data_IF_309932442144
#
_entry.id   IF_309932442144
#
_cell.length_a   1.000
_cell.length_b   1.000
_cell.length_c   1.000
_cell.angle_alpha   90.00
_cell.angle_beta   90.00
_cell.angle_gamma   90.00
#
_symmetry.space_group_name_H-M   'P 1'
#
loop_
_entity.id
_entity.type
_entity.pdbx_description
1 polymer ?
#
# COMPACT_ATOMS: atom_id res chain seq x y z
N UNK A 1 11.46 10.53 34.05
CA UNK A 1 11.37 11.84 33.12
C UNK A 1 13.48 11.72 32.92
N UNK A 2 13.63 11.70 34.51
CA UNK A 2 15.49 11.71 33.69
C UNK A 2 16.25 10.70 33.06
N UNK A 3 15.63 9.52 33.11
CA UNK A 3 16.26 8.51 32.32
C UNK A 3 16.31 9.15 30.78
N UNK A 4 15.04 9.89 30.37
CA UNK A 4 14.74 10.07 28.66
C UNK A 4 15.88 11.27 28.62
N UNK A 5 16.08 11.82 29.41
CA UNK A 5 16.27 13.38 29.15
C UNK A 5 18.43 12.83 28.93
N UNK A 6 18.74 12.16 29.75
CA UNK A 6 20.42 11.34 29.45
C UNK A 6 20.20 10.59 28.25
N UNK A 7 18.72 9.91 27.85
CA UNK A 7 18.90 9.37 26.04
C UNK A 7 19.04 10.56 25.21
N UNK A 8 18.28 11.58 25.51
CA UNK A 8 18.46 12.29 24.63
C UNK A 8 19.91 13.07 24.32
N UNK A 9 20.64 13.56 25.17
CA UNK A 9 21.79 14.15 25.78
C UNK A 9 23.16 13.16 24.69
N UNK A 10 22.83 12.05 24.88
CA UNK A 10 23.33 10.47 24.42
C UNK A 10 23.83 11.19 22.94
N UNK A 11 22.51 11.26 22.15
CA UNK A 11 22.12 11.19 20.80
C UNK A 11 22.42 12.48 20.21
N UNK A 12 22.06 13.54 20.87
CA UNK A 12 23.22 14.75 20.02
C UNK A 12 24.18 14.46 19.35
N UNK A 13 25.67 13.24 20.23
CA UNK A 13 26.58 13.80 20.04
C UNK A 13 27.02 12.70 19.06
N UNK A 14 26.27 11.94 18.38
CA UNK A 14 26.05 10.51 17.46
C UNK A 14 25.29 10.67 16.26
N UNK A 15 25.86 11.58 15.26
CA UNK A 15 24.94 11.77 14.23
C UNK A 15 24.84 11.27 13.19
N UNK A 16 24.86 9.96 13.45
CA UNK A 16 24.72 8.65 12.49
C UNK A 16 24.01 8.03 12.49
N UNK A 17 23.06 8.01 13.70
CA UNK A 17 21.89 7.53 13.79
C UNK A 17 20.87 8.26 14.64
N UNK A 18 19.18 7.66 13.96
CA UNK A 18 18.22 8.16 14.33
C UNK A 18 17.76 8.27 15.86
N UNK A 19 17.53 9.37 16.33
CA UNK A 19 17.33 9.27 17.83
C UNK A 19 15.95 8.23 18.35
N UNK A 20 15.94 7.76 19.56
CA UNK A 20 14.73 7.04 19.67
C UNK A 20 13.57 7.99 20.22
N UNK A 21 12.30 7.90 19.69
CA UNK A 21 11.53 8.35 18.95
C UNK A 21 10.33 7.38 20.36
N UNK A 22 9.99 8.16 21.07
CA UNK A 22 9.32 7.19 22.36
C UNK A 22 7.73 8.19 22.30
N UNK A 23 6.20 7.56 21.33
CA UNK A 23 4.97 8.05 21.04
C UNK A 23 4.29 8.12 22.59
N UNK A 24 4.11 9.63 23.16
CA UNK A 24 3.55 9.04 24.62
C UNK A 24 2.07 9.14 24.12
N UNK A 25 1.01 9.03 24.43
CA UNK A 25 -0.38 9.52 24.60
C UNK A 25 -0.76 9.43 25.78
N UNK A 26 -1.65 10.35 26.41
CA UNK A 26 -1.82 10.64 27.18
C UNK A 26 -3.80 11.10 27.61
N UNK A 27 -4.29 10.13 28.35
CA UNK A 27 -5.42 10.28 28.02
C UNK A 27 -6.16 11.03 29.67
N UNK A 28 -6.82 12.11 29.40
CA UNK A 28 -7.27 13.00 30.72
C UNK A 28 -9.19 12.66 30.66
N UNK A 29 -9.83 11.89 30.63
CA UNK A 29 -11.05 11.82 30.57
C UNK A 29 -11.52 11.64 31.93
N UNK A 30 -12.77 11.82 32.10
CA UNK A 30 -13.53 11.49 33.06
C UNK A 30 -14.20 10.42 34.02
N UNK A 31 -13.46 9.30 33.47
CA UNK A 31 -14.10 7.73 33.46
C UNK A 31 -12.44 7.11 32.91
N UNK A 32 -12.10 5.54 33.27
CA UNK A 32 -11.49 5.42 33.38
C UNK A 32 -10.68 5.11 31.98
N UNK A 33 -10.50 4.70 31.33
CA UNK A 33 -9.80 4.86 29.72
C UNK A 33 -9.94 2.72 29.53
N UNK A 34 -11.04 2.77 28.95
CA UNK A 34 -11.71 0.69 28.54
C UNK A 34 -11.52 0.71 27.06
N UNK A 35 -10.58 1.49 26.17
CA UNK A 35 -10.12 0.64 25.42
C UNK A 35 -8.73 -0.18 24.72
N UNK A 36 -8.86 -0.66 23.55
CA UNK A 36 -7.72 -1.65 23.26
C UNK A 36 -6.36 -0.29 23.07
N UNK A 37 -5.23 -0.73 23.63
CA UNK A 37 -3.74 -0.19 23.49
C UNK A 37 -3.49 -0.32 22.62
N UNK A 38 -3.13 -1.82 22.27
CA UNK A 38 -2.83 -2.18 21.26
C UNK A 38 -3.34 -1.96 19.81
N UNK A 39 -3.09 -1.31 18.44
CA UNK A 39 -3.45 -1.51 17.33
C UNK A 39 -3.95 -3.23 17.12
N UNK A 40 -3.21 -4.22 17.06
CA UNK A 40 -3.31 -5.40 17.10
C UNK A 40 -4.93 -6.44 17.25
N UNK A 41 -4.97 -5.27 18.64
CA UNK A 41 -6.46 -5.56 19.36
C UNK A 41 -7.55 -5.28 18.70
N UNK A 42 -7.11 -4.51 17.95
CA UNK A 42 -8.53 -3.81 17.07
C UNK A 42 -8.90 -4.89 15.92
N UNK A 43 -8.44 -5.80 15.57
CA UNK A 43 -8.49 -6.59 14.47
C UNK A 43 -9.18 -8.02 15.01
N UNK A 44 -10.01 -8.71 14.16
CA UNK A 44 -10.59 -9.97 14.36
C UNK A 44 -9.44 -10.78 14.79
N UNK A 45 -8.40 -11.35 14.40
CA UNK A 45 -7.64 -11.95 14.57
C UNK A 45 -5.93 -10.86 14.42
N UNK A 46 -5.72 -10.92 16.30
CA UNK A 46 -4.83 -10.18 16.48
C UNK A 46 -3.26 -10.60 16.29
N UNK A 47 -2.65 -11.92 16.05
CA UNK A 47 -1.75 -12.57 15.79
C UNK A 47 -1.75 -12.73 14.29
N UNK A 48 -2.29 -12.77 13.64
CA UNK A 48 -2.63 -12.85 12.07
C UNK A 48 -2.00 -11.34 11.87
N UNK A 49 -2.83 -10.19 12.09
CA UNK A 49 -2.91 -8.92 12.08
C UNK A 49 -1.42 -8.69 12.45
N UNK A 50 -0.49 -9.13 13.34
CA UNK A 50 0.69 -8.64 13.86
C UNK A 50 1.59 -8.97 13.18
N UNK A 51 1.66 -10.61 12.32
CA UNK A 51 2.90 -11.10 11.72
C UNK A 51 2.63 -10.61 10.21
N UNK A 52 1.08 -10.20 9.88
CA UNK A 52 1.42 -9.36 8.41
C UNK A 52 1.95 -7.90 8.46
N UNK A 53 1.70 -7.17 9.49
CA UNK A 53 1.72 -6.07 9.25
C UNK A 53 2.64 -5.65 10.43
N UNK A 54 2.80 -6.52 11.28
CA UNK A 54 4.26 -5.99 12.11
C UNK A 54 5.46 -6.42 11.75
N UNK A 55 6.06 -7.31 10.84
CA UNK A 55 6.93 -7.08 10.07
C UNK A 55 7.56 -6.24 9.20
N UNK A 56 8.64 -6.25 8.75
CA UNK A 56 9.15 -5.55 7.69
C UNK A 56 8.11 -5.83 6.37
N UNK A 57 8.10 -4.29 5.99
CA UNK A 57 7.40 -4.10 5.06
C UNK A 57 7.57 -4.84 3.73
N UNK A 58 6.38 -5.95 3.06
CA UNK A 58 6.38 -6.17 1.95
C UNK A 58 6.48 -5.41 1.22
N UNK A 59 7.86 -4.87 0.57
CA UNK A 59 7.82 -3.97 -0.84
C UNK A 59 7.92 -5.00 -2.03
N UNK A 60 6.63 -5.01 -2.69
CA UNK A 60 6.36 -5.48 -3.83
C UNK A 60 7.26 -4.20 -5.16
N UNK A 61 8.24 -4.45 -5.74
CA UNK A 61 8.70 -3.55 -6.54
C UNK A 61 7.94 -4.33 -7.92
N UNK A 62 6.81 -3.43 -7.88
CA UNK A 62 5.98 -3.46 -9.00
C UNK A 62 6.50 -2.96 -10.65
N UNK A 63 7.25 -2.28 -10.51
CA UNK A 63 8.65 -1.49 -11.76
C UNK A 63 9.29 -2.66 -12.53
N UNK A 64 10.18 -2.85 -11.43
CA UNK A 64 10.93 -3.88 -11.68
C UNK A 64 10.30 -5.62 -12.16
N UNK A 65 9.16 -6.07 -11.31
CA UNK A 65 8.58 -7.14 -11.78
C UNK A 65 8.46 -7.10 -13.75
N UNK A 66 8.42 -8.23 -14.05
CA UNK A 66 8.20 -9.00 -15.40
C UNK A 66 6.85 -8.84 -15.47
N UNK A 67 6.11 -8.58 -16.67
CA UNK A 67 4.95 -8.62 -17.20
C UNK A 67 4.31 -10.32 -16.84
N UNK A 68 4.96 -10.67 -17.35
CA UNK A 68 4.70 -12.40 -17.15
C UNK A 68 4.42 -12.89 -15.75
N UNK A 69 5.00 -12.08 -14.90
CA UNK A 69 5.00 -12.46 -13.18
C UNK A 69 3.61 -11.51 -12.76
N UNK A 70 3.19 -10.65 -12.86
CA UNK A 70 2.14 -9.58 -12.87
C UNK A 70 1.37 -10.21 -13.12
N UNK A 71 0.96 -11.03 -14.35
CA UNK A 71 -0.22 -11.96 -14.79
C UNK A 71 -0.21 -13.06 -13.79
N UNK A 72 0.53 -13.68 -13.20
CA UNK A 72 -0.18 -14.73 -12.02
C UNK A 72 -0.66 -14.24 -10.92
N UNK A 73 -0.76 -12.96 -10.86
CA UNK A 73 -1.23 -12.44 -9.66
C UNK A 73 -2.67 -12.20 -9.91
N UNK A 74 -3.45 -12.47 -8.28
CA UNK A 74 -5.23 -12.01 -8.52
C UNK A 74 -5.36 -10.45 -8.51
N UNK A 75 -4.11 -9.53 -8.23
CA UNK A 75 -4.46 -8.23 -8.36
C UNK A 75 -3.51 -7.98 -10.11
N UNK A 76 -3.60 -8.73 -10.99
CA UNK A 76 -2.86 -8.91 -11.80
C UNK A 76 -3.27 -7.50 -13.05
N UNK A 77 -4.45 -7.03 -13.27
CA UNK A 77 -4.71 -6.09 -13.87
C UNK A 77 -4.72 -4.86 -13.38
N UNK A 78 -4.51 -4.53 -11.29
CA UNK A 78 -4.29 -2.82 -11.03
C UNK A 78 -2.76 -2.81 -11.05
N UNK A 79 -2.31 -3.72 -10.53
CA UNK A 79 -0.94 -3.95 -10.91
C UNK A 79 -0.45 -3.19 -12.30
N UNK A 80 -0.60 -4.19 -13.31
CA UNK A 80 -0.09 -3.75 -14.31
C UNK A 80 0.17 -2.03 -14.95
N UNK A 81 -1.15 -1.73 -14.38
CA UNK A 81 -1.81 -0.08 -14.71
C UNK A 81 -0.96 0.63 -13.55
N UNK A 82 -0.70 0.39 -12.59
CA UNK A 82 0.10 0.87 -11.71
C UNK A 82 1.36 0.81 -12.51
N UNK A 83 1.82 -0.14 -12.23
CA UNK A 83 3.65 -0.20 -13.14
C UNK A 83 3.94 0.53 -14.20
N UNK A 84 2.48 0.96 -15.33
CA UNK A 84 2.52 2.09 -16.27
C UNK A 84 1.59 3.07 -16.05
N UNK A 85 1.58 3.50 -14.66
CA UNK A 85 1.07 5.25 -14.44
C UNK A 85 1.51 6.14 -14.86
N UNK A 86 2.43 6.51 -15.32
CA UNK A 86 3.26 7.36 -16.03
C UNK A 86 3.60 7.50 -17.07
N UNK A 87 2.58 6.53 -17.96
CA UNK A 87 3.25 6.52 -19.45
C UNK A 87 2.07 7.48 -19.98
N UNK A 88 2.74 8.13 -20.43
CA UNK A 88 2.73 9.35 -21.71
C UNK A 88 1.16 8.80 -22.45
N UNK A 89 1.27 8.07 -22.73
CA UNK A 89 0.31 7.28 -24.17
C UNK A 89 -0.69 6.33 -23.45
N UNK A 90 -1.65 6.45 -22.80
CA UNK A 90 -2.56 5.53 -21.75
C UNK A 90 -3.76 4.58 -22.68
N UNK A 91 -3.50 5.23 -24.17
CA UNK A 91 -4.46 3.98 -25.47
C UNK A 91 -3.50 3.08 -25.18
N UNK A 92 -1.63 3.03 -25.43
CA UNK A 92 -1.24 2.19 -25.97
C UNK A 92 -0.71 0.96 -24.49
N UNK A 93 -1.01 1.35 -23.47
CA UNK A 93 -1.20 0.73 -22.46
C UNK A 93 -2.38 -0.41 -22.18
N UNK A 94 -3.59 0.31 -22.60
CA UNK A 94 -4.92 0.26 -22.99
C UNK A 94 -4.78 -1.72 -23.90
N UNK A 95 -4.14 -1.20 -25.01
CA UNK A 95 -3.94 -1.80 -26.22
C UNK A 95 -3.17 -2.82 -25.55
N UNK A 96 -1.84 -3.12 -25.08
CA UNK A 96 -0.71 -3.86 -24.68
C UNK A 96 -1.49 -4.74 -23.49
N UNK A 97 -2.25 -4.35 -22.82
CA UNK A 97 -3.28 -5.16 -21.13
C UNK A 97 -4.06 -6.04 -21.93
N UNK A 98 -5.21 -5.52 -23.14
CA UNK A 98 -6.34 -6.27 -23.51
C UNK A 98 -5.70 -7.44 -24.65
N UNK A 99 -4.68 -7.37 -25.09
CA UNK A 99 -3.54 -8.17 -25.52
C UNK A 99 -3.13 -9.28 -24.77
N UNK A 100 -2.56 -8.67 -23.72
CA UNK A 100 -1.58 -9.49 -22.72
C UNK A 100 -2.54 -10.13 -21.74
N UNK A 101 -3.92 -9.88 -20.99
CA UNK A 101 -5.12 -10.04 -20.02
C UNK A 101 -6.06 -10.08 -20.69
N UNK A 102 -6.34 -10.79 -21.68
CA UNK A 102 -7.80 -11.81 -22.49
C UNK A 102 -8.59 -12.46 -21.52
N UNK A 103 -8.09 -12.95 -20.80
CA UNK A 103 -8.66 -14.12 -19.85
C UNK A 103 -8.95 -13.39 -18.86
N UNK A 104 -8.54 -12.44 -17.83
CA UNK A 104 -8.90 -11.74 -17.29
C UNK A 104 -10.18 -10.90 -17.32
N UNK A 105 -10.11 -10.28 -18.61
CA UNK A 105 -11.24 -9.73 -18.99
C UNK A 105 -12.21 -10.16 -19.07
N UNK A 106 -12.24 -11.53 -20.09
CA UNK A 106 -13.37 -12.54 -20.02
C UNK A 106 -13.97 -12.84 -18.48
N UNK A 107 -13.02 -13.10 -17.65
CA UNK A 107 -13.16 -13.47 -16.14
C UNK A 107 -14.57 -11.94 -15.70
N UNK A 108 -13.42 -11.25 -15.77
CA UNK A 108 -14.51 -9.69 -15.45
C UNK A 108 -15.76 -9.62 -15.43
N UNK A 109 -16.11 -9.80 -17.19
CA UNK A 109 -17.12 -9.85 -17.25
C UNK A 109 -18.27 -10.57 -17.06
N UNK A 110 -17.64 -11.71 -16.71
CA UNK A 110 -18.86 -12.99 -15.64
C UNK A 110 -19.16 -12.87 -14.72
N UNK A 111 -18.00 -12.07 -13.47
CA UNK A 111 -18.14 -12.18 -11.97
C UNK A 111 -17.68 -10.91 -11.35
N UNK A 112 -17.59 -10.02 -12.15
CA UNK A 112 -17.50 -8.62 -11.98
C UNK A 112 -15.71 -8.22 -11.03
N UNK A 113 -14.83 -9.49 -11.01
CA UNK A 113 -13.55 -9.11 -10.12
C UNK A 113 -12.79 -8.19 -10.00
N UNK A 114 -12.33 -7.89 -11.36
CA UNK A 114 -11.43 -7.00 -11.58
C UNK A 114 -11.63 -5.74 -11.61
N UNK A 115 -12.51 -5.02 -11.73
CA UNK A 115 -13.48 -3.55 -11.49
C UNK A 115 -12.81 -2.64 -12.74
N UNK A 116 -12.65 -3.32 -14.25
CA UNK A 116 -12.47 -2.88 -15.66
C UNK A 116 -13.11 -1.89 -15.52
N UNK A 117 -14.46 -1.13 -15.26
CA UNK A 117 -15.42 -0.02 -15.13
C UNK A 117 -14.12 1.22 -14.76
N UNK A 118 -13.36 0.73 -13.18
CA UNK A 118 -13.03 1.31 -11.56
C UNK A 118 -11.63 1.87 -12.71
N UNK A 119 -10.62 1.06 -13.60
CA UNK A 119 -9.80 0.94 -14.01
C UNK A 119 -9.68 1.83 -15.50
N UNK A 120 -11.07 1.89 -15.98
CA UNK A 120 -11.32 2.69 -17.36
C UNK A 120 -11.22 3.96 -16.35
N UNK A 121 -12.18 4.50 -15.38
CA UNK A 121 -12.63 5.39 -15.18
C UNK A 121 -11.53 6.31 -14.48
N UNK A 122 -10.18 5.09 -13.39
CA UNK A 122 -9.10 6.06 -13.32
C UNK A 122 -8.22 6.63 -14.72
N UNK A 123 -8.02 5.50 -15.54
CA UNK A 123 -6.84 6.28 -16.17
C UNK A 123 -7.84 6.78 -17.87
N UNK A 124 -9.38 6.76 -17.68
CA UNK A 124 -9.88 7.44 -18.80
C UNK A 124 -9.24 9.27 -18.59
N UNK A 125 -9.02 9.61 -17.30
CA UNK A 125 -8.55 10.89 -17.08
C UNK A 125 -6.85 11.57 -17.05
N UNK A 126 -6.77 10.30 -18.00
CA UNK A 126 -4.99 10.24 -18.26
C UNK A 126 -5.12 10.03 -20.04
N UNK A 127 -6.17 9.87 -20.61
CA UNK A 127 -6.15 9.80 -21.89
C UNK A 127 -6.39 11.21 -22.60
N UNK A 128 -7.06 12.20 -22.38
CA UNK A 128 -7.15 13.65 -22.65
C UNK A 128 -5.68 14.66 -22.30
N UNK A 129 -5.11 14.48 -23.83
CA UNK A 129 -4.23 15.78 -23.67
C UNK A 129 -4.92 16.97 -24.00
N UNK A 130 -4.65 18.14 -23.13
CA UNK A 130 -4.89 19.28 -23.48
C UNK A 130 -6.56 19.86 -22.92
N UNK A 131 -6.29 20.98 -21.66
CA UNK A 131 -6.48 22.35 -21.87
C UNK A 131 -5.31 22.64 -21.44
#
# INVERSE_FOLDING_TARGET
MEIYLALLEKYQKERNKLPLVIPMVVYHGTKPFNAPRSLWELFYDPELAKEFMGSEYKLTDWQAMPDTEIKKKATAALAYFMKYVHSKNMLSIWEEFLELFKDAVLIDQKREYIYMTSLLWYTGNKVSKDE
#
